data_IF_681892901732
#
_entry.id   IF_681892901732
#
_cell.length_a   1.000
_cell.length_b   1.000
_cell.length_c   1.000
_cell.angle_alpha   90.00
_cell.angle_beta   90.00
_cell.angle_gamma   90.00
#
_symmetry.space_group_name_H-M   'P 1'
#
loop_
_entity.id
_entity.type
_entity.pdbx_description
1 polymer ?
#
# COMPACT_ATOMS: atom_id res chain seq x y z
N UNK A 1 -33.46 0.47 -10.36
CA UNK A 1 -33.05 0.17 -11.64
C UNK A 1 -31.86 0.18 -11.55
N UNK A 2 -30.98 -1.72 -11.07
CA UNK A 2 -29.67 -1.67 -11.03
C UNK A 2 -28.61 -1.30 -11.55
N UNK A 3 -27.50 -0.39 -11.72
CA UNK A 3 -26.76 -0.35 -12.12
C UNK A 3 -24.90 -1.12 -11.79
N UNK A 4 -25.08 -1.85 -11.11
CA UNK A 4 -24.32 -3.09 -10.84
C UNK A 4 -23.50 -3.42 -11.81
N UNK A 5 -24.06 -3.70 -13.23
CA UNK A 5 -22.41 -4.57 -14.38
C UNK A 5 -22.10 -3.73 -14.62
N UNK A 6 -22.39 -2.27 -15.17
CA UNK A 6 -21.43 -0.91 -15.80
C UNK A 6 -19.89 -0.49 -14.92
N UNK A 7 -20.42 -0.55 -14.22
CA UNK A 7 -19.25 0.06 -12.08
C UNK A 7 -18.39 -0.69 -12.54
N UNK A 8 -18.72 -1.98 -12.41
CA UNK A 8 -17.57 -3.56 -12.53
C UNK A 8 -16.86 -3.70 -13.84
N UNK A 9 -17.16 -3.52 -14.81
CA UNK A 9 -16.65 -3.56 -16.07
C UNK A 9 -15.73 -2.12 -16.38
N UNK A 10 -16.12 -1.29 -16.06
CA UNK A 10 -15.19 0.12 -16.23
C UNK A 10 -13.89 -0.23 -15.13
N UNK A 11 -14.09 -0.64 -13.75
CA UNK A 11 -12.88 -1.04 -12.71
C UNK A 11 -11.81 -1.79 -13.16
N UNK A 12 -12.75 -3.19 -13.91
CA UNK A 12 -11.95 -3.99 -14.26
C UNK A 12 -11.04 -3.57 -15.92
N UNK A 13 -11.24 -2.68 -16.51
CA UNK A 13 -10.49 -1.59 -17.64
C UNK A 13 -9.67 -1.16 -17.34
N UNK A 14 -10.18 -0.30 -16.26
CA UNK A 14 -8.68 0.51 -15.61
C UNK A 14 -7.60 0.01 -14.90
N UNK A 15 -8.51 -1.51 -14.05
CA UNK A 15 -7.23 -2.30 -13.53
C UNK A 15 -6.10 -2.76 -14.62
N UNK A 16 -7.05 -2.79 -15.54
CA UNK A 16 -5.87 -3.92 -16.75
C UNK A 16 -4.79 -2.89 -17.45
N UNK A 17 -5.34 -1.58 -17.69
CA UNK A 17 -4.60 -0.32 -18.24
C UNK A 17 -3.36 -0.14 -17.31
N UNK A 18 -3.42 -0.09 -16.12
CA UNK A 18 -2.74 0.40 -15.07
C UNK A 18 -1.61 -0.95 -15.00
N UNK A 19 -2.09 -2.51 -14.94
CA UNK A 19 -0.85 -3.35 -15.35
C UNK A 19 0.08 -3.45 -16.45
N UNK A 20 -0.85 -2.97 -17.63
CA UNK A 20 0.27 -2.81 -18.80
C UNK A 20 1.26 -1.87 -18.63
N UNK A 21 1.34 -0.61 -17.99
CA UNK A 21 1.93 0.49 -17.92
C UNK A 21 3.21 0.04 -16.70
N UNK A 22 2.87 -0.69 -15.67
CA UNK A 22 3.79 -1.23 -14.70
C UNK A 22 4.66 -2.07 -14.98
N UNK A 23 4.01 -3.08 -16.05
CA UNK A 23 5.23 -4.05 -17.05
C UNK A 23 6.10 -3.49 -17.52
N UNK A 24 5.94 -2.11 -18.48
CA UNK A 24 6.57 -1.58 -18.81
C UNK A 24 7.31 -0.36 -18.52
N UNK A 25 7.32 -0.10 -17.22
CA UNK A 25 7.82 0.35 -16.42
C UNK A 25 9.12 -0.53 -15.69
N UNK A 26 8.87 -1.74 -15.53
CA UNK A 26 9.54 -2.89 -15.38
C UNK A 26 11.08 -3.23 -15.47
N UNK A 27 10.75 -2.67 -17.08
CA UNK A 27 11.56 -2.85 -18.29
C UNK A 27 12.84 -2.02 -17.89
N UNK A 28 12.30 -0.88 -17.55
CA UNK A 28 13.77 -0.08 -17.27
C UNK A 28 14.27 0.23 -15.78
N UNK A 29 13.76 -0.67 -14.73
CA UNK A 29 13.95 -0.88 -13.73
C UNK A 29 15.09 -1.99 -13.73
N UNK A 30 16.16 -2.39 -12.37
CA UNK A 30 16.78 -3.46 -12.11
C UNK A 30 15.57 -4.11 -11.37
N UNK A 31 15.91 -5.32 -12.27
CA UNK A 31 15.04 -6.49 -11.87
C UNK A 31 14.61 -6.93 -10.64
N UNK A 32 15.51 -6.70 -9.61
CA UNK A 32 15.05 -6.76 -8.10
C UNK A 32 14.27 -5.86 -7.82
N UNK A 33 14.53 -4.46 -7.97
CA UNK A 33 13.83 -2.94 -7.52
C UNK A 33 12.14 -3.69 -8.36
N UNK A 34 12.44 -3.92 -9.44
CA UNK A 34 10.99 -4.00 -10.01
C UNK A 34 10.08 -5.13 -9.14
N UNK A 35 10.67 -6.27 -9.01
CA UNK A 35 10.04 -7.34 -8.31
C UNK A 35 9.79 -6.88 -7.02
N UNK A 36 10.56 -5.94 -6.21
CA UNK A 36 10.37 -5.45 -5.22
C UNK A 36 8.81 -4.45 -4.97
N UNK A 37 8.77 -3.55 -6.04
CA UNK A 37 7.70 -2.83 -6.03
C UNK A 37 6.69 -3.08 -6.43
N UNK A 38 6.57 -4.30 -7.54
CA UNK A 38 5.62 -5.31 -7.86
C UNK A 38 4.49 -6.53 -6.88
N UNK A 39 5.42 -6.73 -6.09
CA UNK A 39 4.83 -7.63 -4.79
C UNK A 39 4.55 -6.13 -3.49
N UNK A 40 4.78 -5.34 -3.53
CA UNK A 40 4.41 -4.38 -2.20
C UNK A 40 3.09 -3.45 -3.04
N UNK A 41 2.82 -3.52 -4.45
CA UNK A 41 1.44 -2.83 -5.12
C UNK A 41 0.72 -3.92 -5.51
N UNK A 42 1.09 -5.21 -5.74
CA UNK A 42 0.02 -6.13 -5.80
C UNK A 42 -0.74 -6.25 -4.51
N UNK A 43 0.16 -6.50 -3.32
CA UNK A 43 -0.71 -6.56 -1.74
C UNK A 43 -1.60 -5.36 -1.57
N UNK A 44 -1.33 -4.06 -2.06
CA UNK A 44 -2.39 -2.99 -2.31
C UNK A 44 -3.78 -3.68 -2.92
N UNK A 45 -3.35 -3.78 -4.06
CA UNK A 45 -4.53 -4.45 -4.80
C UNK A 45 -5.11 -5.60 -4.48
N UNK A 46 -5.11 -6.29 -3.71
CA UNK A 46 -5.02 -7.59 -3.09
C UNK A 46 -6.38 -7.22 -1.71
N UNK A 47 -5.36 -6.09 -1.01
CA UNK A 47 -5.96 -5.39 -0.21
C UNK A 47 -7.46 -4.56 -0.35
N UNK A 48 -7.32 -3.63 -1.33
CA UNK A 48 -8.48 -3.17 -2.16
C UNK A 48 -9.64 -4.39 -2.52
N UNK A 49 -9.19 -5.17 -3.05
CA UNK A 49 -10.08 -6.09 -3.86
C UNK A 49 -11.12 -6.53 -2.75
N UNK A 50 -10.37 -6.88 -1.10
CA UNK A 50 -10.80 -7.91 -0.08
C UNK A 50 -11.78 -6.56 0.99
N UNK A 51 -11.53 -5.04 0.64
CA UNK A 51 -12.48 -4.27 1.43
C UNK A 51 -13.33 -3.93 0.84
N UNK A 52 -13.57 -4.23 -0.87
CA UNK A 52 -14.65 -4.01 -1.46
C UNK A 52 -15.08 -2.36 -1.56
N UNK A 53 -14.19 -1.62 -1.68
CA UNK A 53 -14.59 -0.17 -1.68
C UNK A 53 -15.62 -0.07 -2.96
N UNK A 54 -16.14 0.88 -3.10
CA UNK A 54 -17.29 1.19 -4.90
C UNK A 54 -16.43 2.25 -5.88
N UNK A 55 -14.87 2.94 -4.69
CA UNK A 55 -14.00 3.39 -5.75
C UNK A 55 -12.80 2.44 -5.74
N UNK A 56 -12.79 2.27 -7.22
CA UNK A 56 -11.81 1.46 -7.90
C UNK A 56 -10.43 1.71 -7.20
N UNK A 57 -9.39 0.48 -7.69
CA UNK A 57 -7.91 0.44 -7.07
C UNK A 57 -7.37 1.75 -7.07
N UNK A 58 -7.71 3.23 -7.20
CA UNK A 58 -7.45 4.40 -7.48
C UNK A 58 -6.76 4.11 -5.66
N UNK A 59 -5.33 4.94 -5.72
CA UNK A 59 -4.87 5.36 -4.38
C UNK A 59 -5.08 6.88 -4.40
N UNK A 60 -5.48 6.60 -2.67
CA UNK A 60 -5.95 8.01 -1.75
C UNK A 60 -5.41 7.94 -0.67
N UNK A 61 -5.32 9.34 -0.10
CA UNK A 61 -4.05 9.01 0.88
C UNK A 61 -5.25 8.71 2.20
N UNK A 62 -6.52 8.71 2.28
CA UNK A 62 -7.37 7.80 3.26
C UNK A 62 -6.81 5.96 2.75
N UNK A 63 -7.23 5.55 2.03
CA UNK A 63 -6.93 4.40 1.34
C UNK A 63 -5.19 3.88 1.62
N UNK A 64 -4.13 4.78 1.45
CA UNK A 64 -3.16 4.46 2.02
C UNK A 64 -2.93 3.84 2.81
N UNK A 65 -3.32 4.82 4.09
CA UNK A 65 -3.19 5.37 5.93
C UNK A 65 -4.30 4.20 6.28
N UNK A 66 -5.26 3.36 5.45
CA UNK A 66 -5.79 1.97 5.94
C UNK A 66 -5.21 1.06 5.58
N UNK A 67 -4.83 0.49 3.91
CA UNK A 67 -3.77 -0.31 4.19
C UNK A 67 -2.47 -0.62 5.15
N UNK A 68 -2.11 0.92 5.20
CA UNK A 68 -0.88 0.59 5.86
C UNK A 68 -0.98 0.49 7.22
N UNK A 69 -2.16 0.86 8.07
CA UNK A 69 -2.94 0.27 9.11
C UNK A 69 -3.43 -1.25 9.45
N UNK A 70 -4.04 -1.39 8.45
CA UNK A 70 -4.71 -2.77 8.67
C UNK A 70 -3.79 -4.29 8.42
N UNK A 71 -3.13 -3.63 6.70
CA UNK A 71 -2.42 -4.66 6.39
C UNK A 71 -0.80 -4.86 6.46
N UNK A 72 -0.19 -3.51 6.52
CA UNK A 72 1.33 -3.15 6.81
C UNK A 72 1.47 -3.72 8.19
N UNK A 73 1.11 -2.37 9.12
CA UNK A 73 1.25 -2.29 10.40
C UNK A 73 0.41 -3.82 10.99
N UNK A 74 -0.18 -3.77 10.88
CA UNK A 74 -1.13 -4.58 11.91
C UNK A 74 -0.39 -6.64 12.00
N UNK A 75 0.11 -6.84 10.53
CA UNK A 75 0.49 -8.00 10.37
C UNK A 75 1.90 -8.31 10.83
N UNK A 76 2.75 -7.08 10.71
CA UNK A 76 4.33 -6.98 10.86
C UNK A 76 4.54 -7.88 9.57
N UNK A 77 5.59 -8.12 10.70
CA UNK A 77 7.17 -8.88 9.51
C UNK A 77 6.68 -10.28 9.11
N UNK A 78 6.11 -10.77 8.43
CA UNK A 78 5.55 -12.04 8.16
C UNK A 78 6.38 -12.89 7.75
N UNK A 79 7.79 -12.27 7.15
CA UNK A 79 8.50 -13.29 7.08
C UNK A 79 9.23 -13.89 8.38
N UNK A 80 9.52 -12.89 9.44
CA UNK A 80 9.65 -13.85 10.33
C UNK A 80 8.51 -14.49 11.17
N UNK A 81 7.66 -13.91 11.25
CA UNK A 81 6.70 -14.84 11.55
C UNK A 81 6.58 -16.73 11.02
N UNK A 82 6.42 -16.61 9.48
CA UNK A 82 6.83 -17.92 8.77
C UNK A 82 7.79 -18.43 9.12
N UNK A 83 8.49 -17.50 9.87
CA UNK A 83 9.88 -18.55 10.61
C UNK A 83 9.40 -18.95 12.11
N UNK A 84 8.38 -18.81 12.28
CA UNK A 84 8.28 -19.73 13.69
C UNK A 84 8.64 -18.03 14.72
N UNK A 85 8.77 -16.79 14.24
CA UNK A 85 9.77 -15.56 15.39
C UNK A 85 8.47 -14.68 15.59
N UNK A 86 8.07 -14.66 16.80
CA UNK A 86 7.16 -14.08 17.31
C UNK A 86 7.71 -13.40 18.43
N UNK A 87 6.89 -12.19 18.73
CA UNK A 87 7.13 -11.31 19.80
C UNK A 87 6.61 -12.50 21.27
N UNK A 88 7.35 -12.37 22.77
CA UNK A 88 6.61 -12.83 23.90
C UNK A 88 5.18 -13.24 23.74
N UNK A 89 4.50 -11.58 23.68
CA UNK A 89 2.95 -12.04 23.42
C UNK A 89 2.86 -12.58 22.34
N UNK A 90 3.05 -13.65 21.23
CA UNK A 90 2.68 -13.99 20.76
C UNK A 90 2.63 -13.34 19.40
N UNK A 91 2.61 -11.72 19.32
CA UNK A 91 2.50 -11.21 18.37
C UNK A 91 3.71 -10.96 16.90
N UNK A 92 3.07 -10.86 15.66
CA UNK A 92 4.61 -10.92 14.84
C UNK A 92 5.67 -9.56 15.32
N UNK A 93 6.26 -9.54 15.37
CA UNK A 93 7.66 -8.25 14.97
C UNK A 93 7.10 -7.68 13.90
N UNK A 94 7.14 -6.23 14.69
CA UNK A 94 6.97 -4.82 13.72
C UNK A 94 7.92 -4.69 12.46
N UNK A 95 7.06 -4.14 11.40
CA UNK A 95 8.44 -3.29 10.52
C UNK A 95 8.90 -2.51 10.80
N UNK A 96 10.08 -2.18 10.06
CA UNK A 96 11.13 -1.26 10.39
C UNK A 96 10.39 -0.27 9.30
N UNK A 97 10.66 1.09 9.83
CA UNK A 97 10.19 2.15 8.89
C UNK A 97 10.93 2.70 7.95
N UNK A 98 12.18 2.27 7.42
CA UNK A 98 12.30 1.91 5.90
C UNK A 98 11.77 0.94 5.49
N UNK A 99 11.27 -0.12 5.99
CA UNK A 99 10.37 -1.07 5.43
C UNK A 99 8.66 -0.76 5.11
N UNK A 100 8.35 0.27 5.81
CA UNK A 100 7.10 0.47 5.82
C UNK A 100 7.20 1.79 4.71
N UNK A 101 8.15 2.80 4.60
CA UNK A 101 8.43 3.83 3.33
C UNK A 101 8.51 2.83 1.87
N UNK A 102 9.46 1.56 2.25
CA UNK A 102 8.85 0.84 0.66
C UNK A 102 7.77 1.12 0.52
N UNK A 103 6.74 0.44 1.36
CA UNK A 103 5.21 -0.19 0.80
C UNK A 103 4.64 1.18 0.41
N UNK A 104 5.21 2.73 1.03
CA UNK A 104 4.60 4.19 0.35
C UNK A 104 5.03 4.09 -0.56
N UNK A 105 6.17 3.93 -1.12
CA UNK A 105 6.96 4.76 -2.30
C UNK A 105 6.53 3.53 -3.36
N UNK A 106 6.20 2.23 -3.09
CA UNK A 106 5.66 1.50 -4.08
C UNK A 106 4.08 1.62 -4.67
N UNK A 107 3.24 2.28 -3.73
CA UNK A 107 1.71 2.58 -3.92
C UNK A 107 1.90 3.91 -4.13
N UNK A 108 2.71 4.96 -3.55
CA UNK A 108 2.56 6.22 -4.17
C UNK A 108 3.08 6.31 -5.90
N UNK A 109 4.10 5.19 -6.59
CA UNK A 109 4.45 4.73 -7.99
C UNK A 109 3.34 4.69 -8.66
N UNK A 110 2.45 3.95 -8.08
CA UNK A 110 0.79 3.42 -9.08
C UNK A 110 0.08 4.33 -8.43
N UNK A 111 -0.09 5.50 -7.97
CA UNK A 111 -0.31 6.45 -7.91
C UNK A 111 0.29 7.59 -8.92
N UNK A 112 1.32 7.37 -9.56
CA UNK A 112 1.65 8.38 -10.62
C UNK A 112 1.51 7.41 -11.53
N UNK A 113 1.56 6.34 -12.26
CA UNK A 113 0.75 5.73 -13.23
C UNK A 113 -0.86 6.13 -13.19
N UNK A 114 -1.53 6.03 -11.97
CA UNK A 114 -2.88 6.36 -12.29
C UNK A 114 -3.39 7.65 -12.71
N UNK A 115 -2.46 8.68 -12.38
CA UNK A 115 -2.74 10.01 -12.41
C UNK A 115 -2.08 10.57 -14.09
N UNK A 116 -1.24 9.72 -14.37
CA UNK A 116 -0.83 9.85 -15.72
C UNK A 116 -1.91 9.47 -16.89
N UNK A 117 -2.60 8.21 -16.59
CA UNK A 117 -3.30 8.08 -17.70
C UNK A 117 -4.93 7.82 -17.09
N UNK A 118 -5.46 8.63 -16.52
CA UNK A 118 -6.85 9.06 -15.64
C UNK A 118 -7.26 10.84 -16.75
N UNK A 119 -7.56 10.52 -17.63
CA UNK A 119 -7.12 12.02 -18.11
C UNK A 119 -8.50 12.30 -17.83
N UNK A 120 -8.15 14.20 -16.99
CA UNK A 120 -9.68 15.05 -16.41
C UNK A 120 -9.46 14.52 -15.11
N UNK A 121 -9.27 14.11 -14.21
CA UNK A 121 -9.07 14.22 -12.74
C UNK A 121 -8.20 14.05 -11.84
N UNK A 122 -7.90 15.33 -11.44
CA UNK A 122 -7.30 16.32 -10.46
C UNK A 122 -7.00 14.63 -8.76
N UNK A 123 -6.39 14.11 -9.17
CA UNK A 123 -5.50 13.15 -7.99
C UNK A 123 -4.91 13.99 -7.12
N UNK A 124 -5.59 13.79 -5.49
CA UNK A 124 -4.68 14.21 -4.82
C UNK A 124 -3.22 13.74 -4.17
N UNK A 125 -2.66 14.02 -4.00
CA UNK A 125 -1.28 13.50 -3.68
C UNK A 125 -1.25 13.03 -2.30
N UNK A 126 -1.40 11.29 -2.84
CA UNK A 126 -1.65 10.40 -1.19
C UNK A 126 -0.30 10.57 -0.38
N UNK A 127 0.54 11.45 -0.18
CA UNK A 127 1.81 11.47 0.61
C UNK A 127 1.27 13.32 1.28
N UNK A 128 -0.32 13.21 1.56
CA UNK A 128 -0.68 14.27 2.58
C UNK A 128 -0.34 14.79 3.79
N UNK A 129 -1.37 15.59 4.84
CA UNK A 129 -0.81 15.69 5.84
C UNK A 129 -1.11 14.23 7.11
N UNK A 130 -2.04 13.61 6.60
CA UNK A 130 -2.79 12.71 7.67
C UNK A 130 -1.62 11.33 7.56
N UNK A 131 -0.98 11.00 6.05
CA UNK A 131 -0.30 10.31 6.50
C UNK A 131 1.22 10.69 7.00
N UNK A 132 1.83 11.77 6.91
CA UNK A 132 2.87 12.59 7.89
C UNK A 132 2.31 12.30 9.32
N UNK A 133 1.19 12.45 9.69
CA UNK A 133 0.75 13.12 10.97
C UNK A 133 0.77 11.27 11.48
N UNK A 134 0.19 10.32 10.82
CA UNK A 134 0.28 9.07 11.23
C UNK A 134 1.76 7.98 11.39
N UNK A 135 2.72 8.88 10.31
CA UNK A 135 4.68 7.93 10.34
C UNK A 135 4.77 8.61 11.78
N UNK A 136 4.51 10.08 12.26
CA UNK A 136 4.90 10.47 13.25
C UNK A 136 4.38 10.16 14.38
N UNK A 137 3.51 9.59 14.27
CA UNK A 137 2.32 8.85 15.60
C UNK A 137 3.91 7.66 15.84
N UNK A 138 3.68 6.63 14.91
CA UNK A 138 4.37 5.12 14.48
C UNK A 138 5.95 5.28 15.42
N UNK A 139 6.35 6.48 14.90
CA UNK A 139 7.47 6.75 15.45
C UNK A 139 7.96 6.99 16.63
N UNK A 140 6.85 7.71 17.27
CA UNK A 140 6.77 8.35 18.69
C UNK A 140 6.36 6.90 19.68
N UNK A 141 5.44 5.72 19.18
CA UNK A 141 5.29 4.83 19.84
C UNK A 141 6.08 3.64 19.77
N UNK A 142 7.05 4.13 18.85
CA UNK A 142 8.16 3.06 18.74
C UNK A 142 9.40 3.47 20.05
N UNK A 143 9.28 5.26 20.24
CA UNK A 143 10.58 5.48 21.28
C UNK A 143 10.04 5.36 22.45
N UNK A 144 8.76 5.38 22.58
CA UNK A 144 8.10 5.42 23.66
C UNK A 144 8.57 3.94 24.19
N UNK A 145 7.83 2.75 23.24
CA UNK A 145 8.24 1.35 23.63
C UNK A 145 9.83 0.98 23.74
N UNK A 146 11.05 2.03 23.51
CA UNK A 146 12.14 1.65 23.50
C UNK A 146 12.61 1.93 25.10
N UNK A 147 11.67 2.76 25.81
CA UNK A 147 12.17 3.62 26.99
C UNK A 147 11.36 2.95 28.06
N UNK A 148 9.89 2.03 27.80
CA UNK A 148 9.75 1.01 28.66
C UNK A 148 10.70 -0.18 29.08
N UNK A 149 11.27 -0.53 27.35
CA UNK A 149 12.36 -2.20 27.94
C UNK A 149 13.70 -1.78 28.30
N UNK A 150 13.94 -0.41 28.90
CA UNK A 150 15.37 -0.27 30.15
C UNK A 150 15.27 0.27 31.34
#
# INVERSE_FOLDING_TARGET
MSNFPIQAAEAQKETNIINVISQMKALTRCANTAKAYDNRRQKYLDYCARICHTSSALVTETKLLDFLQQDVVLFGNRQRARRGKFRPNGSPYPLSPSSIDQYIKAVVDLHTDQKFFIVGINLQDPRGTLLKLYLRSLRLQEADRLRQSY
#
